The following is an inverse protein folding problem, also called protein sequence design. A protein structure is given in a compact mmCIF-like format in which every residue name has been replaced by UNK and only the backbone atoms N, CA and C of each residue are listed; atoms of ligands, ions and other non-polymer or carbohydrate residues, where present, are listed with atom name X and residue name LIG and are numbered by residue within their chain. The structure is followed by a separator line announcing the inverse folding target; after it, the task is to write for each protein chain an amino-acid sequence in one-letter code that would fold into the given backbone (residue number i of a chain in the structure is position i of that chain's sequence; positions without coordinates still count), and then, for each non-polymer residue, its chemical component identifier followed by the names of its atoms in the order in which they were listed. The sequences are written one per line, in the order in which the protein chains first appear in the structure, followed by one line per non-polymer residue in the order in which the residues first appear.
data_IF_162861418111
#
_entry.id   IF_162861418111
#
_cell.length_a   1.000
_cell.length_b   1.000
_cell.length_c   1.000
_cell.angle_alpha   90.00
_cell.angle_beta   90.00
_cell.angle_gamma   90.00
#
_symmetry.space_group_name_H-M   'P 1'
#
loop_
_entity.id
_entity.type
_entity.pdbx_description
1 polymer ?
#
# COMPACT_ATOMS: atom_id res chain seq x y z
N UNK A 1 -7.96 6.02 -4.51
CA UNK A 1 -7.12 7.02 -3.96
C UNK A 1 -6.25 7.96 -4.39
N UNK A 2 -5.96 8.92 -3.93
CA UNK A 2 -5.73 10.19 -4.31
C UNK A 2 -3.80 10.52 -3.38
N UNK A 3 -3.82 10.02 -2.39
CA UNK A 3 -2.44 10.14 -1.32
C UNK A 3 -2.26 8.68 -0.28
N UNK A 4 -0.69 9.15 -0.38
CA UNK A 4 0.01 8.15 0.29
C UNK A 4 -0.58 7.67 1.91
N UNK A 5 -1.10 8.85 2.56
CA UNK A 5 -2.20 8.62 3.67
C UNK A 5 -3.36 7.25 3.31
N UNK A 6 -4.03 7.42 2.00
CA UNK A 6 -5.39 6.58 1.70
C UNK A 6 -4.92 5.19 1.73
N UNK A 7 -3.46 4.83 0.82
CA UNK A 7 -2.39 3.37 1.09
C UNK A 7 -2.29 3.09 2.50
N UNK A 8 -2.01 3.99 2.90
CA UNK A 8 -1.45 3.50 4.90
C UNK A 8 -2.96 3.07 5.38
N UNK A 9 -4.21 3.89 5.04
CA UNK A 9 -5.56 3.27 5.80
C UNK A 9 -5.95 2.54 5.07
N UNK A 10 -6.08 1.84 3.99
CA UNK A 10 -5.90 0.35 2.97
C UNK A 10 -5.60 -0.82 3.92
N UNK A 11 -3.99 -0.39 4.03
CA UNK A 11 -3.13 -1.62 4.59
C UNK A 11 -3.47 -1.75 6.30
N UNK A 12 -3.98 -0.39 6.96
CA UNK A 12 -4.46 -0.81 8.13
C UNK A 12 -5.95 -1.41 8.07
N UNK A 13 -6.53 -1.80 7.31
CA UNK A 13 -7.74 -2.90 7.62
C UNK A 13 -7.26 -3.56 7.45
N UNK A 14 -6.18 -4.27 7.38
CA UNK A 14 -5.18 -5.81 6.85
C UNK A 14 -4.69 -6.02 7.82
N UNK A 15 -4.61 -5.03 9.33
CA UNK A 15 -3.80 -5.35 10.47
C UNK A 15 -2.16 -4.50 10.17
N UNK A 16 -2.05 -3.89 8.69
CA UNK A 16 -0.24 -4.07 8.29
C UNK A 16 -0.20 -2.21 8.73
N UNK A 17 0.93 -1.92 9.76
CA UNK A 17 1.75 -1.02 10.01
C UNK A 17 2.95 -0.56 9.60
N UNK A 18 3.24 0.11 8.54
CA UNK A 18 4.70 0.41 8.23
C UNK A 18 5.10 1.59 8.60
N UNK A 19 6.42 1.44 9.67
CA UNK A 19 7.27 2.19 9.98
C UNK A 19 8.80 2.19 10.37
N UNK A 20 9.58 2.37 9.65
CA UNK A 20 10.63 2.21 9.51
C UNK A 20 11.75 3.59 9.75
N UNK A 21 10.70 4.58 9.80
CA UNK A 21 11.37 5.37 10.29
C UNK A 21 12.23 6.37 8.48
N UNK A 22 12.16 5.76 7.81
CA UNK A 22 12.55 6.79 6.65
C UNK A 22 11.51 6.81 5.67
N UNK A 23 10.83 7.77 5.12
CA UNK A 23 9.67 8.09 4.13
C UNK A 23 9.84 6.92 2.86
N UNK A 24 11.29 6.80 2.23
CA UNK A 24 11.58 5.80 1.40
C UNK A 24 11.13 4.60 1.49
N UNK A 25 11.25 4.07 2.54
CA UNK A 25 11.45 2.84 2.52
C UNK A 25 10.39 2.69 3.25
N UNK A 26 9.36 3.29 3.79
CA UNK A 26 7.86 2.97 4.44
C UNK A 26 7.35 2.96 2.70
N UNK A 27 7.17 4.13 2.48
CA UNK A 27 7.01 3.54 0.53
C UNK A 27 7.02 2.51 0.13
N UNK A 28 8.24 1.76 0.04
CA UNK A 28 9.07 0.54 -0.54
C UNK A 28 8.34 -1.20 -0.10
N UNK A 29 8.15 -0.70 1.10
CA UNK A 29 7.30 -1.46 2.47
C UNK A 29 5.94 -1.47 1.55
N UNK A 30 5.18 -0.53 1.91
CA UNK A 30 3.68 -0.51 1.39
C UNK A 30 3.87 -0.95 0.39
N UNK A 31 4.61 -0.70 -0.87
CA UNK A 31 4.04 -1.21 -1.91
C UNK A 31 4.82 -2.94 -1.96
N UNK A 32 5.33 -3.57 -1.16
CA UNK A 32 5.41 -4.69 -1.26
C UNK A 32 4.21 -5.55 -0.60
N UNK A 33 3.80 -4.86 0.38
CA UNK A 33 2.60 -5.58 1.09
C UNK A 33 1.32 -5.46 0.41
N UNK A 34 1.55 -4.34 -0.57
CA UNK A 34 0.34 -3.96 -1.54
C UNK A 34 0.55 -5.70 -2.75
N UNK A 35 1.93 -5.75 -2.88
CA UNK A 35 1.88 -7.08 -3.83
C UNK A 35 1.33 -8.01 -3.02
N UNK A 36 1.99 -8.63 -2.13
CA UNK A 36 0.89 -9.63 -1.07
C UNK A 36 -0.44 -9.81 -1.13
N UNK A 37 -1.19 -8.50 -0.72
CA UNK A 37 -2.25 -8.26 -0.55
C UNK A 37 -3.13 -8.43 -1.74
N UNK A 38 -2.28 -8.21 -3.22
CA UNK A 38 -3.29 -8.37 -4.43
C UNK A 38 -3.04 -10.20 -4.64
N UNK A 39 -1.88 -10.59 -4.76
CA UNK A 39 -1.42 -12.41 -4.82
C UNK A 39 -2.19 -12.76 -3.61
N UNK A 40 -2.54 -12.41 -2.73
CA UNK A 40 -3.63 -13.09 -2.02
C UNK A 40 -4.94 -13.20 -2.32
N UNK A 41 -5.50 -12.36 -3.48
CA UNK A 41 -6.61 -12.37 -3.83
C UNK A 41 -7.62 -11.24 -2.67
N UNK A 42 -7.22 -10.56 -1.79
CA UNK A 42 -8.08 -10.38 -0.63
C UNK A 42 -8.17 -8.62 -0.99
N UNK A 43 -7.70 -7.97 -2.16
CA UNK A 43 -7.53 -6.91 -2.90
C UNK A 43 -8.15 -7.32 -4.29
N UNK A 44 -8.83 -6.33 -4.94
CA UNK A 44 -9.55 -6.25 -6.34
C UNK A 44 -8.15 -5.47 -7.21
N UNK A 45 -8.21 -5.57 -8.39
CA UNK A 45 -7.22 -4.95 -9.59
C UNK A 45 -7.21 -3.06 -9.55
N UNK A 46 -8.62 -3.09 -9.08
CA UNK A 46 -8.85 -1.66 -9.48
C UNK A 46 -7.92 -1.04 -8.59
N UNK A 47 -8.30 -1.39 -6.67
CA UNK A 47 -7.46 -1.03 -6.15
C UNK A 47 -6.36 -1.36 -5.83
N UNK A 48 -5.70 -1.83 -6.31
CA UNK A 48 -4.27 -2.31 -6.27
C UNK A 48 -3.72 -1.80 -7.48
N UNK A 49 -3.99 -1.39 -8.86
CA UNK A 49 -3.63 -0.23 -9.49
C UNK A 49 -3.49 0.94 -8.99
N UNK A 50 -5.27 1.39 -8.03
CA UNK A 50 -4.81 2.81 -7.89
C UNK A 50 -3.60 2.93 -6.59
N UNK A 51 -3.65 2.02 -5.27
CA UNK A 51 -2.44 2.42 -4.68
C UNK A 51 -1.25 2.57 -5.40
N UNK A 52 -0.80 1.60 -6.34
CA UNK A 52 0.58 1.29 -6.93
C UNK A 52 1.02 2.77 -7.59
N UNK A 53 -0.13 3.82 -8.10
CA UNK A 53 -0.11 5.05 -8.88
C UNK A 53 0.03 5.80 -7.69
N UNK A 54 -0.29 5.76 -6.89
CA UNK A 54 -0.19 6.97 -5.45
C UNK A 54 1.00 6.83 -4.98
N UNK A 55 1.98 5.60 -4.86
CA UNK A 55 3.29 5.30 -4.40
C UNK A 55 4.49 5.59 -5.55
N UNK A 56 3.85 5.66 -6.85
CA UNK A 56 4.92 5.94 -7.72
C UNK A 56 4.72 7.83 -8.33
N UNK A 57 3.99 8.31 -7.29
CA UNK A 57 4.40 9.78 -7.64
C UNK A 57 5.05 10.21 -6.19
#
# INVERSE_FOLDING_TARGET
MKTLYDVQQLLKNFGIFVYVGKRMWDIELMALELDHLYKAGVIDKQTFLSAKLVLNR
#
